data_IF_073676122228
#
_entry.id   IF_073676122228
#
_cell.length_a   1.000
_cell.length_b   1.000
_cell.length_c   1.000
_cell.angle_alpha   90.00
_cell.angle_beta   90.00
_cell.angle_gamma   90.00
#
_symmetry.space_group_name_H-M   'P 1'
#
loop_
_entity.id
_entity.type
_entity.pdbx_description
1 polymer ?
#
# COMPACT_ATOMS: atom_id res chain seq x y z
N UNK A 1 0.76 -7.93 22.71
CA UNK A 1 0.80 -6.86 21.78
C UNK A 1 0.66 -5.31 22.89
N UNK A 2 0.39 -5.51 24.02
CA UNK A 2 0.69 -4.04 25.14
C UNK A 2 2.01 -2.99 25.18
N UNK A 3 3.15 -4.39 24.84
CA UNK A 3 4.41 -3.56 24.75
C UNK A 3 4.85 -2.95 23.34
N UNK A 4 3.98 -3.14 22.51
CA UNK A 4 4.20 -2.56 20.69
C UNK A 4 4.26 -0.94 20.84
N UNK A 5 5.48 -0.57 20.69
CA UNK A 5 5.78 1.36 19.89
C UNK A 5 4.93 1.37 18.72
N UNK A 6 4.99 0.70 17.72
CA UNK A 6 4.41 0.65 16.22
C UNK A 6 3.92 -0.48 15.89
N UNK A 7 3.05 -0.46 15.21
CA UNK A 7 2.34 -1.36 13.75
C UNK A 7 2.76 -0.86 12.32
N UNK A 8 3.56 -1.57 11.76
CA UNK A 8 3.48 -1.38 10.56
C UNK A 8 2.68 -2.45 9.61
N UNK A 9 1.37 -1.40 8.81
CA UNK A 9 0.48 -2.66 7.88
C UNK A 9 1.00 -2.32 6.65
N UNK A 10 1.26 -4.06 6.09
CA UNK A 10 2.04 -3.60 4.73
C UNK A 10 0.56 -4.23 3.45
N UNK A 11 0.30 -3.49 2.85
CA UNK A 11 -0.85 -3.76 1.76
C UNK A 11 0.19 -4.20 1.11
N UNK A 12 -0.06 -5.74 0.73
CA UNK A 12 0.25 -6.79 -0.22
C UNK A 12 0.02 -6.86 -1.86
N UNK A 13 0.52 -6.33 -3.03
CA UNK A 13 0.34 -6.56 -4.04
C UNK A 13 0.52 -7.94 -4.17
N UNK A 14 1.03 -8.62 -5.69
CA UNK A 14 1.19 -9.45 -6.21
C UNK A 14 2.66 -10.24 -5.98
N UNK A 15 3.62 -9.63 -6.37
CA UNK A 15 5.12 -9.74 -5.38
C UNK A 15 5.48 -9.58 -4.17
N UNK A 16 4.54 -8.74 -3.25
CA UNK A 16 4.62 -8.82 -2.19
C UNK A 16 4.27 -9.80 -1.60
N UNK A 17 2.80 -10.34 -1.97
CA UNK A 17 2.36 -11.91 -1.52
C UNK A 17 3.56 -12.76 -1.69
N UNK A 18 4.04 -12.89 -2.93
CA UNK A 18 4.89 -14.24 -3.04
C UNK A 18 6.26 -13.74 -2.35
N UNK A 19 6.88 -12.72 -2.10
CA UNK A 19 7.87 -12.06 -1.10
C UNK A 19 7.12 -12.80 0.70
N UNK A 20 6.36 -12.61 1.05
CA UNK A 20 5.44 -12.71 2.22
C UNK A 20 5.64 -14.21 2.25
N UNK A 21 4.93 -15.06 1.69
CA UNK A 21 4.84 -16.41 1.44
C UNK A 21 6.31 -16.97 1.45
N UNK A 22 7.19 -16.28 0.86
CA UNK A 22 8.51 -17.12 1.15
C UNK A 22 9.37 -17.02 2.22
N UNK A 23 9.09 -15.69 2.22
CA UNK A 23 9.52 -15.51 4.30
C UNK A 23 9.18 -16.77 5.01
N UNK A 24 7.87 -16.30 5.27
CA UNK A 24 7.43 -16.95 5.98
C UNK A 24 7.04 -18.37 6.00
N UNK A 25 7.03 -18.90 4.65
CA UNK A 25 6.60 -20.27 4.55
C UNK A 25 7.00 -21.86 5.32
N UNK A 26 8.50 -21.19 5.59
CA UNK A 26 9.43 -22.25 6.71
C UNK A 26 8.72 -22.19 7.94
N UNK A 27 8.09 -21.16 8.56
CA UNK A 27 8.07 -21.05 10.18
C UNK A 27 6.79 -21.55 10.28
N UNK A 28 5.90 -20.92 9.38
CA UNK A 28 4.34 -20.88 9.43
C UNK A 28 3.67 -21.62 8.60
N UNK A 29 4.05 -22.42 8.03
CA UNK A 29 3.30 -23.61 6.86
C UNK A 29 2.14 -24.22 7.38
N UNK A 30 2.62 -24.37 8.69
CA UNK A 30 1.13 -25.36 9.47
C UNK A 30 0.31 -24.12 9.85
N UNK A 31 0.12 -23.31 10.01
CA UNK A 31 -0.85 -21.88 9.92
C UNK A 31 -1.20 -21.33 9.06
N UNK A 32 -0.82 -21.63 8.25
CA UNK A 32 -0.92 -20.82 6.59
C UNK A 32 -1.66 -22.24 6.03
N UNK A 33 -2.55 -23.20 5.56
CA UNK A 33 -2.72 -24.02 4.70
C UNK A 33 -2.54 -23.31 3.50
N UNK A 34 -2.35 -22.52 3.28
CA UNK A 34 -2.31 -21.60 1.41
C UNK A 34 -1.14 -21.56 1.31
N UNK A 35 -0.38 -22.15 1.20
CA UNK A 35 1.39 -22.39 0.87
C UNK A 35 2.04 -23.05 0.25
N UNK A 36 1.13 -24.19 -0.72
CA UNK A 36 1.80 -25.29 -1.31
C UNK A 36 2.63 -24.88 -1.88
N UNK A 37 4.11 -25.47 -1.75
CA UNK A 37 5.04 -25.37 -3.40
C UNK A 37 5.94 -23.60 -3.33
N UNK A 38 5.74 -22.89 -2.52
CA UNK A 38 6.60 -21.71 -2.38
C UNK A 38 7.74 -21.70 -1.79
N UNK A 39 9.01 -21.68 -2.54
CA UNK A 39 10.44 -21.57 -1.78
C UNK A 39 10.50 -20.85 -0.61
N UNK A 40 11.23 -21.20 0.04
CA UNK A 40 11.43 -20.78 1.47
C UNK A 40 12.61 -19.45 1.26
N UNK A 41 12.55 -18.86 1.87
CA UNK A 41 13.71 -17.69 2.05
C UNK A 41 14.28 -17.03 3.62
N UNK A 42 14.48 -18.28 4.11
CA UNK A 42 15.25 -17.96 5.15
C UNK A 42 16.36 -16.96 6.01
N UNK A 43 17.17 -16.38 4.51
CA UNK A 43 17.48 -14.99 4.94
C UNK A 43 16.45 -13.94 4.59
N UNK A 44 15.67 -13.90 4.53
CA UNK A 44 14.30 -12.68 4.70
C UNK A 44 13.65 -12.94 5.88
N UNK A 45 13.52 -13.91 6.60
CA UNK A 45 13.23 -14.76 7.55
C UNK A 45 13.71 -14.34 8.70
N UNK A 46 15.26 -14.61 8.66
CA UNK A 46 16.12 -13.98 10.02
C UNK A 46 16.51 -12.47 9.92
N UNK A 47 16.12 -12.04 8.79
CA UNK A 47 16.36 -10.71 8.91
C UNK A 47 15.32 -10.23 9.92
N UNK A 48 14.49 -10.27 9.25
CA UNK A 48 12.77 -9.61 9.96
C UNK A 48 12.87 -10.12 11.60
N UNK A 49 13.01 -10.94 11.67
CA UNK A 49 13.46 -11.58 13.39
C UNK A 49 14.16 -10.54 14.01
N UNK A 50 15.50 -10.53 13.51
CA UNK A 50 16.32 -9.59 14.05
C UNK A 50 15.48 -8.06 14.11
N UNK A 51 14.68 -7.50 13.28
CA UNK A 51 14.45 -6.44 13.03
C UNK A 51 13.11 -6.38 14.41
N UNK A 52 12.15 -7.59 14.42
CA UNK A 52 11.83 -7.43 16.43
C UNK A 52 12.52 -7.98 16.93
N UNK A 53 13.07 -8.57 17.34
CA UNK A 53 14.32 -8.80 18.70
C UNK A 53 14.65 -7.10 18.84
N UNK A 54 14.81 -6.47 17.82
CA UNK A 54 15.49 -5.15 18.36
C UNK A 54 14.78 -3.84 18.70
N UNK A 55 13.47 -4.16 17.65
CA UNK A 55 12.36 -2.96 18.44
C UNK A 55 11.31 -3.46 18.66
N UNK A 56 10.34 -2.75 19.11
CA UNK A 56 9.02 -3.32 19.78
C UNK A 56 8.09 -2.58 18.93
N UNK A 57 8.25 -3.02 17.46
CA UNK A 57 7.62 -3.42 16.20
C UNK A 57 6.77 -4.72 15.62
N UNK A 58 5.16 -4.33 15.22
CA UNK A 58 4.58 -5.74 14.77
C UNK A 58 4.46 -5.06 13.48
N UNK A 59 4.38 -6.55 12.89
CA UNK A 59 4.39 -6.46 11.19
C UNK A 59 2.49 -7.02 11.28
N UNK A 60 1.91 -6.16 10.39
CA UNK A 60 0.64 -6.85 10.36
C UNK A 60 0.45 -6.85 8.82
N UNK A 61 -0.31 -7.68 7.65
CA UNK A 61 0.07 -8.28 6.52
C UNK A 61 -1.79 -8.17 5.97
N UNK A 62 -2.06 -7.44 5.01
CA UNK A 62 -3.22 -7.20 4.10
C UNK A 62 -2.81 -7.42 2.46
N UNK A 63 -3.89 -8.78 2.09
CA UNK A 63 -3.83 -9.19 0.95
C UNK A 63 -5.57 -8.42 0.42
N UNK A 64 -5.96 -6.97 -0.39
CA UNK A 64 -7.01 -6.84 -0.58
C UNK A 64 -7.40 -7.72 -1.60
N UNK A 65 -8.47 -7.59 -1.54
CA UNK A 65 -9.50 -8.61 -3.05
C UNK A 65 -8.74 -8.91 -4.19
N UNK A 66 -8.85 -10.00 -4.89
CA UNK A 66 -8.05 -10.32 -5.85
C UNK A 66 -6.56 -10.82 -6.11
N UNK A 67 -5.97 -10.35 -4.61
CA UNK A 67 -4.54 -11.14 -4.72
C UNK A 67 -4.46 -11.96 -3.00
N UNK A 68 -3.09 -12.63 -3.49
CA UNK A 68 -3.17 -13.48 -2.64
C UNK A 68 -4.25 -14.60 -2.20
N UNK A 69 -4.29 -15.03 -1.00
CA UNK A 69 -5.42 -15.75 -0.67
C UNK A 69 -6.29 -16.00 -1.75
N UNK A 70 -6.57 -14.71 -1.76
CA UNK A 70 -8.02 -14.04 -2.31
C UNK A 70 -8.46 -13.99 -4.15
N UNK A 71 -7.01 -14.03 -4.68
CA UNK A 71 -6.75 -14.25 -6.06
C UNK A 71 -7.68 -14.85 -6.70
N UNK A 72 -8.46 -13.93 -7.70
CA UNK A 72 -9.16 -14.97 -8.70
C UNK A 72 -8.93 -15.96 -9.38
N UNK A 73 -9.30 -16.41 -10.13
CA UNK A 73 -8.80 -17.99 -10.80
C UNK A 73 -9.38 -17.52 -12.35
N UNK A 74 -8.77 -17.86 -13.74
CA UNK A 74 -9.53 -17.55 -15.04
C UNK A 74 -8.51 -16.87 -15.94
N UNK A 75 -9.80 -17.11 -16.99
CA UNK A 75 -8.61 -16.41 -18.02
C UNK A 75 -8.43 -14.75 -18.48
N UNK A 76 -7.68 -14.23 -19.26
CA UNK A 76 -7.96 -12.95 -19.15
C UNK A 76 -9.16 -12.84 -19.43
N UNK A 77 -10.04 -13.19 -20.50
CA UNK A 77 -11.61 -12.73 -20.58
C UNK A 77 -11.97 -12.99 -19.41
N UNK A 78 -12.26 -13.75 -18.60
CA UNK A 78 -12.85 -13.83 -17.07
C UNK A 78 -12.43 -12.73 -16.39
N UNK A 79 -11.42 -12.76 -16.40
CA UNK A 79 -10.80 -11.22 -15.51
C UNK A 79 -11.39 -10.04 -16.35
N UNK A 80 -11.54 -10.10 -18.05
CA UNK A 80 -12.04 -8.23 -18.07
C UNK A 80 -13.58 -8.53 -17.97
N UNK A 81 -14.34 -9.79 -17.97
CA UNK A 81 -15.94 -9.87 -17.97
C UNK A 81 -15.82 -9.81 -16.11
N UNK A 82 -15.47 -9.46 -15.15
CA UNK A 82 -15.52 -9.72 -13.83
C UNK A 82 -15.60 -7.77 -13.66
N UNK A 83 -14.37 -7.16 -13.94
CA UNK A 83 -14.36 -5.72 -14.36
C UNK A 83 -15.53 -4.82 -15.12
N UNK A 84 -15.79 -5.70 -16.06
CA UNK A 84 -17.08 -5.16 -17.02
C UNK A 84 -18.14 -5.20 -15.78
N UNK A 85 -18.40 -6.15 -14.99
CA UNK A 85 -19.89 -6.47 -13.68
C UNK A 85 -19.66 -5.26 -12.67
N UNK A 86 -18.46 -4.97 -12.47
CA UNK A 86 -17.79 -3.94 -11.38
C UNK A 86 -18.52 -2.43 -11.94
N UNK A 87 -17.79 -1.90 -12.91
CA UNK A 87 -18.09 -0.86 -13.43
C UNK A 87 -19.64 -0.72 -13.99
N UNK A 88 -20.85 -1.49 -14.05
CA UNK A 88 -21.69 -1.83 -14.17
C UNK A 88 -22.83 -1.58 -12.99
N UNK A 89 -21.99 -1.91 -12.10
CA UNK A 89 -22.25 -1.30 -10.43
C UNK A 89 -22.31 0.01 -9.94
N UNK A 90 -21.40 0.68 -11.18
CA UNK A 90 -20.48 1.63 -10.69
C UNK A 90 -20.01 1.79 -9.87
N UNK A 91 -18.70 0.48 -9.97
CA UNK A 91 -17.89 0.11 -8.48
C UNK A 91 -16.48 -0.28 -9.50
N UNK A 92 -14.94 -0.19 -9.10
CA UNK A 92 -14.00 -0.51 -9.43
C UNK A 92 -13.35 -1.36 -8.33
N UNK A 93 -12.23 -2.17 -9.21
CA UNK A 93 -11.63 -3.52 -8.35
C UNK A 93 -10.81 -2.33 -7.31
N UNK A 94 -10.32 -1.34 -7.66
CA UNK A 94 -8.85 -0.47 -6.74
C UNK A 94 -9.95 0.67 -5.80
N UNK A 95 -11.41 0.75 -6.12
CA UNK A 95 -12.16 1.65 -5.30
C UNK A 95 -12.97 0.43 -4.29
N UNK A 96 -12.82 -0.67 -4.45
CA UNK A 96 -12.66 -1.65 -3.50
C UNK A 96 -11.89 -2.10 -2.73
N UNK A 97 -10.90 -1.89 -2.99
CA UNK A 97 -9.13 -2.43 -2.60
C UNK A 97 -8.95 -1.53 -1.30
N UNK A 98 -9.62 -0.15 -1.85
CA UNK A 98 -9.35 1.36 -1.13
C UNK A 98 -9.93 0.79 0.44
N UNK A 99 -11.53 0.28 0.17
CA UNK A 99 -12.58 0.01 1.28
C UNK A 99 -11.77 -1.48 2.29
N UNK A 100 -10.88 -2.43 1.19
CA UNK A 100 -10.52 -3.12 2.28
C UNK A 100 -9.69 -2.84 2.75
N UNK A 101 -8.58 -2.43 3.09
CA UNK A 101 -7.13 -1.28 3.53
C UNK A 101 -7.94 -0.56 4.24
N UNK A 102 -9.16 -0.07 4.47
CA UNK A 102 -10.04 1.01 5.56
C UNK A 102 -10.48 -0.40 6.67
N UNK A 103 -10.90 -1.34 6.16
CA UNK A 103 -11.55 -2.79 7.00
C UNK A 103 -10.37 -2.91 7.74
N UNK A 104 -9.03 -3.11 6.93
CA UNK A 104 -7.62 -3.63 7.44
C UNK A 104 -7.49 -2.51 8.99
N UNK A 105 -7.34 -1.65 8.44
CA UNK A 105 -6.91 -0.30 9.55
C UNK A 105 -7.69 -0.39 10.74
N UNK A 106 -9.34 -0.43 10.40
CA UNK A 106 -10.00 -0.52 11.60
C UNK A 106 -9.79 -1.92 12.70
N UNK A 107 -10.08 -2.91 12.05
CA UNK A 107 -9.93 -4.23 12.71
C UNK A 107 -8.54 -4.55 13.06
N UNK A 108 -7.53 -3.49 13.14
CA UNK A 108 -6.27 -3.42 13.57
C UNK A 108 -6.17 -2.40 15.10
N UNK A 109 -7.14 -1.46 14.68
CA UNK A 109 -7.40 -0.68 15.96
C UNK A 109 -8.77 -1.31 16.87
N UNK A 110 -9.44 -2.16 16.32
CA UNK A 110 -10.06 -2.87 17.55
C UNK A 110 -9.44 -3.79 18.03
N UNK A 111 -8.18 -4.49 17.63
CA UNK A 111 -7.64 -5.30 18.46
C UNK A 111 -7.30 -5.17 20.03
N UNK A 112 -7.41 -4.80 20.93
CA UNK A 112 -6.71 -4.95 21.96
C UNK A 112 -5.37 -4.49 22.45
N UNK A 113 -5.02 -3.24 23.17
CA UNK A 113 -3.31 -3.13 23.11
C UNK A 113 -2.63 -2.51 22.06
N UNK A 114 -3.60 -2.60 21.02
CA UNK A 114 -3.11 -1.69 19.55
C UNK A 114 -4.05 -0.79 19.02
N UNK A 115 -4.97 -0.19 19.75
CA UNK A 115 -5.84 0.82 19.50
C UNK A 115 -5.32 2.33 19.36
N UNK A 116 -3.96 2.60 20.28
CA UNK A 116 -3.58 3.75 20.28
C UNK A 116 -2.38 3.88 19.75
N UNK A 117 -2.13 2.28 19.34
CA UNK A 117 -0.23 2.46 18.81
C UNK A 117 -0.05 2.85 17.59
N UNK A 118 0.91 3.98 17.62
CA UNK A 118 1.30 4.20 15.94
C UNK A 118 1.45 3.12 14.80
N UNK A 119 0.70 3.47 13.89
CA UNK A 119 0.55 2.82 13.05
C UNK A 119 0.77 3.21 11.55
N UNK A 120 1.73 2.49 10.70
CA UNK A 120 2.30 3.08 9.63
C UNK A 120 1.63 2.38 8.50
N UNK A 121 1.31 2.89 7.33
CA UNK A 121 1.12 2.16 6.35
C UNK A 121 2.31 1.63 5.03
N UNK A 122 2.51 0.87 5.06
CA UNK A 122 3.49 0.33 3.65
C UNK A 122 2.98 -0.26 2.30
N UNK A 123 3.01 0.12 1.30
CA UNK A 123 2.30 0.06 0.07
C UNK A 123 3.23 0.13 -1.38
N UNK A 124 3.18 -0.75 -2.18
CA UNK A 124 3.47 -0.75 -3.65
C UNK A 124 2.88 -0.81 -5.17
N UNK A 125 3.33 -0.02 -5.57
CA UNK A 125 2.38 -0.02 -7.37
C UNK A 125 0.99 0.60 -7.27
N UNK A 126 0.18 -0.02 -7.69
CA UNK A 126 -1.04 0.41 -7.48
C UNK A 126 -2.14 0.16 -6.35
N UNK A 127 -1.35 -0.88 -5.07
CA UNK A 127 -1.61 -0.78 -3.58
C UNK A 127 -1.15 0.53 -2.84
N UNK A 128 -0.30 1.43 -3.27
CA UNK A 128 0.34 2.61 -3.08
C UNK A 128 -1.13 3.12 -3.10
N UNK A 129 -1.24 3.35 -4.27
CA UNK A 129 -2.81 4.34 -4.84
C UNK A 129 -3.74 4.19 -3.90
N UNK A 130 -3.85 2.49 -3.81
CA UNK A 130 -5.14 2.61 -2.29
C UNK A 130 -5.07 2.49 -1.50
N UNK A 131 -3.74 2.82 -0.72
CA UNK A 131 -3.48 2.59 0.23
C UNK A 131 -3.32 4.62 0.72
N UNK A 132 -2.70 5.37 -0.24
CA UNK A 132 -2.98 6.50 -0.55
C UNK A 132 -4.87 7.61 -0.08
N UNK A 133 -5.56 6.99 -1.20
CA UNK A 133 -6.81 6.98 -0.78
C UNK A 133 -7.50 6.31 0.35
N UNK A 134 -7.16 5.62 0.70
CA UNK A 134 -7.49 4.87 2.39
C UNK A 134 -7.52 5.52 3.79
N UNK A 135 -6.34 6.37 3.42
CA UNK A 135 -5.62 7.43 4.20
C UNK A 135 -6.64 9.11 4.65
N UNK A 136 -6.97 8.87 3.46
CA UNK A 136 -7.85 10.54 3.36
C UNK A 136 -9.11 10.02 4.23
N UNK A 137 -9.53 9.11 4.76
CA UNK A 137 -10.77 8.56 4.70
C UNK A 137 -10.40 7.92 6.51
N UNK A 138 -9.42 7.25 6.96
CA UNK A 138 -9.03 6.84 7.88
C UNK A 138 -8.23 7.68 9.17
N UNK A 139 -8.78 7.76 10.35
CA UNK A 139 -7.83 8.88 11.39
C UNK A 139 -6.34 7.93 12.07
N UNK A 140 -5.69 8.29 12.37
CA UNK A 140 -4.74 7.61 13.32
C UNK A 140 -3.76 7.30 12.17
N UNK A 141 -3.90 6.87 11.33
CA UNK A 141 -2.56 6.43 10.28
C UNK A 141 -1.27 7.76 10.46
N UNK A 142 -0.35 7.46 11.19
CA UNK A 142 1.11 7.84 11.75
C UNK A 142 1.85 8.41 10.48
N UNK A 143 2.37 7.61 9.73
CA UNK A 143 2.89 7.19 8.52
C UNK A 143 2.15 6.41 7.39
N UNK A 144 2.68 6.95 6.13
CA UNK A 144 2.56 6.42 4.86
C UNK A 144 3.43 6.08 4.06
N UNK A 145 4.49 4.93 3.77
CA UNK A 145 5.33 4.95 3.23
C UNK A 145 4.84 4.28 1.80
N UNK A 146 4.93 5.20 0.60
CA UNK A 146 4.33 4.69 -0.57
C UNK A 146 5.48 4.80 -1.60
N UNK A 147 5.87 3.22 -2.13
CA UNK A 147 6.94 3.10 -2.83
C UNK A 147 6.54 2.71 -4.44
N UNK A 148 6.86 3.08 -5.74
CA UNK A 148 7.01 3.07 -7.00
C UNK A 148 5.51 3.63 -7.39
N UNK A 149 4.46 4.11 -6.62
CA UNK A 149 3.45 4.75 -6.79
C UNK A 149 3.14 5.19 -7.95
N UNK A 150 2.36 5.49 -9.07
CA UNK A 150 1.44 5.75 -10.01
C UNK A 150 1.63 7.29 -9.90
N UNK A 151 1.82 7.89 -10.67
CA UNK A 151 1.67 9.54 -10.53
C UNK A 151 0.54 10.57 -10.69
N UNK A 152 -0.37 9.56 -12.09
CA UNK A 152 -1.74 9.78 -12.46
C UNK A 152 -2.44 9.07 -12.81
N UNK A 153 -4.06 9.74 -12.53
CA UNK A 153 -4.88 8.43 -13.20
C UNK A 153 -5.25 8.62 -14.46
N UNK A 154 -4.68 9.85 -14.96
CA UNK A 154 -4.65 9.75 -16.67
C UNK A 154 -3.69 9.06 -17.92
N UNK A 155 -4.91 7.75 -17.82
CA UNK A 155 -3.62 6.91 -18.81
C UNK A 155 -3.69 6.85 -20.23
N UNK A 156 -3.85 8.46 -20.77
CA UNK A 156 -3.53 9.06 -22.28
C UNK A 156 -2.51 9.61 -22.29
N UNK A 157 -1.60 10.15 -21.12
CA UNK A 157 0.34 10.33 -20.93
C UNK A 157 1.02 9.28 -21.26
N UNK A 158 1.75 9.90 -22.44
CA UNK A 158 2.18 8.42 -23.41
C UNK A 158 3.41 7.34 -22.69
N UNK A 159 3.23 7.72 -20.88
CA UNK A 159 4.36 6.61 -20.50
C UNK A 159 2.70 5.93 -19.54
N UNK A 160 2.32 4.46 -20.37
CA UNK A 160 1.22 4.03 -20.13
C UNK A 160 1.50 3.51 -18.41
N UNK A 161 3.03 3.13 -18.69
CA UNK A 161 3.87 2.81 -17.17
C UNK A 161 3.51 3.45 -15.64
N UNK A 162 2.69 4.78 -16.00
CA UNK A 162 3.13 5.83 -15.02
C UNK A 162 1.77 6.08 -14.88
N UNK A 163 0.59 5.54 -15.06
CA UNK A 163 -0.80 5.56 -15.18
C UNK A 163 -1.33 4.40 -13.95
N UNK A 164 -1.97 5.26 -12.88
CA UNK A 164 -2.78 4.25 -12.20
C UNK A 164 -3.73 3.54 -12.60
N UNK A 165 -4.08 2.32 -11.95
CA UNK A 165 -5.98 1.67 -12.38
C UNK A 165 -6.56 2.79 -12.71
N UNK A 166 -7.87 2.20 -13.23
CA UNK A 166 -9.50 3.52 -13.34
C UNK A 166 -9.63 3.53 -12.26
N UNK A 167 -10.41 4.46 -11.71
CA UNK A 167 -11.33 4.54 -10.76
C UNK A 167 -12.42 5.62 -11.33
N UNK A 168 -13.30 4.92 -11.20
CA UNK A 168 -14.81 5.76 -12.47
C UNK A 168 -14.95 7.12 -11.61
N UNK A 169 -14.50 7.90 -12.72
CA UNK A 169 -14.89 9.70 -12.47
C UNK A 169 -14.04 10.27 -10.89
N UNK A 170 -12.66 10.04 -10.71
CA UNK A 170 -12.10 10.10 -10.51
C UNK A 170 -10.96 11.66 -10.64
N UNK A 171 -10.69 11.63 -11.84
CA UNK A 171 -10.43 12.89 -12.74
C UNK A 171 -11.20 13.93 -12.52
N UNK A 172 -12.66 14.05 -12.22
CA UNK A 172 -13.53 15.01 -12.17
C UNK A 172 -13.02 15.70 -10.85
N UNK A 173 -12.93 14.86 -9.84
CA UNK A 173 -12.29 15.92 -8.39
C UNK A 173 -11.02 16.40 -8.14
N UNK A 174 -10.03 15.44 -8.46
CA UNK A 174 -8.83 15.18 -8.20
C UNK A 174 -8.01 13.99 -8.92
N UNK A 175 -6.62 14.06 -8.89
CA UNK A 175 -5.39 13.24 -9.53
C UNK A 175 -4.77 13.08 -8.42
N UNK A 176 -3.53 12.14 -8.54
CA UNK A 176 -2.78 11.54 -6.95
C UNK A 176 -2.05 13.00 -6.59
N UNK A 177 -1.23 14.15 -7.07
CA UNK A 177 -0.87 14.69 -6.50
C UNK A 177 -1.85 15.34 -5.62
N UNK A 178 -2.52 15.20 -5.89
CA UNK A 178 -4.05 16.38 -4.47
C UNK A 178 -4.52 15.13 -4.18
N UNK A 179 -4.52 14.21 -4.24
CA UNK A 179 -5.11 13.23 -2.90
C UNK A 179 -3.69 12.76 -2.18
N UNK A 180 -2.60 13.14 -2.48
CA UNK A 180 -1.49 13.40 -1.49
C UNK A 180 -1.63 14.39 -1.03
N UNK A 181 -1.34 15.72 -0.66
CA UNK A 181 -2.02 16.73 -0.68
C UNK A 181 -2.94 16.49 0.43
N UNK A 182 -4.10 15.96 0.28
CA UNK A 182 -4.73 15.76 1.47
C UNK A 182 -4.83 14.61 2.15
N UNK A 183 -4.20 13.51 2.03
CA UNK A 183 -3.71 12.99 2.88
C UNK A 183 -2.65 13.24 3.97
N UNK A 184 -1.67 14.14 3.36
CA UNK A 184 -0.74 14.96 4.11
C UNK A 184 -0.99 16.15 4.58
N UNK A 185 -2.72 16.20 5.50
CA UNK A 185 -3.13 17.30 5.69
C UNK A 185 -3.32 16.37 7.43
N UNK A 186 -2.85 14.92 7.59
CA UNK A 186 -3.42 14.21 8.83
C UNK A 186 -1.96 13.43 8.75
N UNK A 187 -1.61 12.78 7.55
CA UNK A 187 -0.49 11.97 7.86
C UNK A 187 0.46 12.44 7.34
N UNK A 188 1.60 11.56 7.76
CA UNK A 188 2.57 11.83 7.52
C UNK A 188 3.31 11.09 5.86
N UNK A 189 3.53 12.14 4.87
CA UNK A 189 3.39 10.74 3.53
C UNK A 189 5.19 10.90 3.28
N UNK A 190 5.46 9.79 2.81
CA UNK A 190 6.83 9.84 2.16
C UNK A 190 6.21 9.02 0.97
N UNK A 191 6.82 9.32 0.01
CA UNK A 191 6.63 9.12 -1.44
C UNK A 191 8.20 8.35 -1.96
N UNK A 192 8.48 7.18 -2.32
CA UNK A 192 9.44 6.75 -3.11
C UNK A 192 9.70 6.68 -4.50
N UNK A 193 9.81 7.76 -4.95
CA UNK A 193 9.86 8.29 -6.63
C UNK A 193 11.02 8.33 -7.53
N UNK A 194 10.89 7.76 -8.58
CA UNK A 194 12.23 8.52 -9.30
C UNK A 194 12.38 9.66 -9.75
N UNK A 195 10.77 9.90 -10.61
CA UNK A 195 10.47 11.27 -10.70
C UNK A 195 10.02 12.11 -9.74
N UNK A 196 11.08 12.83 -8.85
CA UNK A 196 10.39 13.49 -7.66
C UNK A 196 9.25 15.10 -8.25
N UNK A 197 9.74 15.38 -9.52
CA UNK A 197 9.32 16.57 -10.14
C UNK A 197 7.45 16.09 -10.15
N UNK A 198 7.36 14.97 -10.35
CA UNK A 198 5.89 14.63 -10.86
C UNK A 198 4.89 15.24 -9.27
N UNK A 199 5.47 15.60 -7.89
CA UNK A 199 4.73 16.00 -6.92
C UNK A 199 5.27 17.22 -6.35
N UNK A 200 5.83 18.05 -7.72
CA UNK A 200 6.14 19.58 -7.22
C UNK A 200 4.96 20.03 -6.64
N UNK A 201 4.00 20.17 -7.38
CA UNK A 201 2.38 20.36 -7.48
C UNK A 201 1.86 19.93 -5.50
N UNK A 202 2.60 19.21 -5.44
CA UNK A 202 1.95 18.61 -4.00
C UNK A 202 2.79 19.54 -2.91
N UNK A 203 4.12 19.66 -3.34
CA UNK A 203 5.09 19.78 -2.51
C UNK A 203 5.15 21.74 -2.03
N UNK A 204 3.98 21.97 -3.23
CA UNK A 204 4.44 23.94 -3.38
C UNK A 204 2.73 24.23 -2.65
N UNK A 205 1.98 22.73 -2.60
CA UNK A 205 0.45 23.10 -1.75
C UNK A 205 0.21 22.93 -0.55
N UNK A 206 1.87 22.09 -0.03
CA UNK A 206 2.16 21.87 1.21
C UNK A 206 2.75 22.76 1.73
N UNK A 207 3.70 23.44 1.12
CA UNK A 207 4.48 24.26 1.50
C UNK A 207 3.58 26.00 2.02
N UNK A 208 2.40 25.84 0.88
CA UNK A 208 1.75 27.08 1.50
C UNK A 208 0.80 26.88 2.75
N UNK A 209 0.94 25.97 2.46
CA UNK A 209 0.32 25.65 3.72
C UNK A 209 0.27 25.24 5.29
N UNK A 210 1.98 25.57 5.44
CA UNK A 210 3.03 25.34 6.45
C UNK A 210 3.07 23.91 6.93
N UNK A 211 2.65 23.23 5.71
CA UNK A 211 2.63 21.56 6.03
C UNK A 211 3.98 20.58 5.20
N UNK A 212 4.73 21.90 5.02
CA UNK A 212 6.10 21.11 3.99
C UNK A 212 6.62 19.77 4.83
N UNK A 213 6.57 19.95 6.51
CA UNK A 213 7.60 18.75 6.52
C UNK A 213 6.22 17.02 6.70
N UNK A 214 5.31 17.01 6.60
CA UNK A 214 4.65 16.41 5.86
C UNK A 214 4.77 15.45 4.71
N UNK A 215 5.52 15.92 4.03
CA UNK A 215 5.86 15.05 2.55
C UNK A 215 7.42 14.79 2.84
N UNK A 216 7.96 13.94 2.16
CA UNK A 216 9.06 13.32 1.78
C UNK A 216 8.86 12.90 0.83
N UNK A 217 10.14 12.98 0.05
CA UNK A 217 10.48 12.26 -1.36
C UNK A 217 11.88 11.96 -1.43
N UNK A 218 11.76 10.49 -1.94
CA UNK A 218 13.17 9.73 -1.36
C UNK A 218 13.71 9.07 -2.50
N UNK A 219 14.43 8.86 -2.97
CA UNK A 219 15.06 7.45 -4.05
C UNK A 219 14.33 6.14 -3.63
N UNK A 220 13.95 5.48 -4.59
CA UNK A 220 13.34 4.04 -4.70
C UNK A 220 14.59 3.78 -4.09
N UNK A 221 13.89 2.70 -2.80
CA UNK A 221 14.81 1.60 -2.36
C UNK A 221 15.59 0.40 -3.47
N UNK A 222 16.82 0.36 -3.35
CA UNK A 222 17.73 0.03 -3.85
C UNK A 222 18.28 0.30 -5.62
N UNK A 223 18.32 1.76 -5.45
CA UNK A 223 18.69 2.21 -6.29
C UNK A 223 20.28 2.62 -6.27
N UNK A 224 21.21 2.77 -5.15
CA UNK A 224 22.02 2.95 -4.67
C UNK A 224 23.13 1.98 -4.94
N UNK A 225 22.83 0.47 -5.27
CA UNK A 225 23.68 -0.37 -5.20
C UNK A 225 23.98 -1.30 -6.77
N UNK A 226 23.65 -0.21 -7.61
CA UNK A 226 24.44 -0.96 -8.71
C UNK A 226 25.35 -0.13 -9.38
N UNK A 227 26.36 -1.18 -9.69
CA UNK A 227 27.89 0.13 -10.07
C UNK A 227 27.69 0.13 -11.60
#
# INVERSE_FOLDING_TARGET
LEDLELVALNVLDEEGWDTFTSTYNSRFAKLIDTFPGTPSDEKAFESEKKMFETFKWGMAYVCPRGIGATAWTGSEKAQTQRLRRFYLLGQTLDGMRVWDIRRAVQSLRAIGGLGETKLWIQAHRDMAVDALYASIFEDGISRLDLHDMPVTHNGTVKDSASAAAPMLNVLKYLDLPQAAALAAQKTKLVIYAKDKAAWDWTSTTLKNLGKHKQLQLRDPVGTKDKP
#
